data_IF_842035814638
#
_entry.id   IF_842035814638
#
_cell.length_a   1.000
_cell.length_b   1.000
_cell.length_c   1.000
_cell.angle_alpha   90.00
_cell.angle_beta   90.00
_cell.angle_gamma   90.00
#
_symmetry.space_group_name_H-M   'P 1'
#
loop_
_entity.id
_entity.type
_entity.pdbx_description
1 polymer ?
#
# COMPACT_ATOMS: atom_id res chain seq x y z
N UNK A 1 6.84 6.67 24.56
CA UNK A 1 7.81 5.57 23.03
C UNK A 1 7.04 3.53 23.73
N UNK A 2 5.70 3.22 24.09
CA UNK A 2 5.23 1.96 24.27
C UNK A 2 3.85 1.82 23.72
N UNK A 3 3.38 2.54 22.55
CA UNK A 3 1.94 2.22 21.77
C UNK A 3 2.11 1.09 21.06
N UNK A 4 3.30 0.05 20.63
CA UNK A 4 3.24 -0.78 19.90
C UNK A 4 3.43 -2.24 20.03
N UNK A 5 3.11 -2.30 21.21
CA UNK A 5 3.00 -3.95 22.00
C UNK A 5 1.56 -4.19 22.26
N UNK A 6 0.65 -3.54 22.32
CA UNK A 6 -0.27 -3.73 22.39
C UNK A 6 -1.60 -4.30 21.70
N UNK A 7 -1.05 -4.68 20.01
CA UNK A 7 -1.99 -5.00 18.88
C UNK A 7 -1.58 -6.64 18.90
N UNK A 8 -1.31 -7.61 19.38
CA UNK A 8 -1.35 -9.16 19.75
C UNK A 8 -1.69 -9.32 21.18
N UNK A 9 -2.81 -9.58 22.06
CA UNK A 9 -2.82 -10.27 23.30
C UNK A 9 -2.91 -11.59 23.66
N UNK A 10 -2.14 -12.63 22.68
CA UNK A 10 -2.29 -13.53 22.89
C UNK A 10 -0.80 -14.23 22.55
N UNK A 11 0.50 -13.07 22.20
CA UNK A 11 1.90 -13.25 22.33
C UNK A 11 2.19 -13.57 23.69
N UNK A 12 2.77 -14.55 24.08
CA UNK A 12 3.86 -15.24 25.24
C UNK A 12 5.16 -13.72 24.76
N UNK A 13 5.14 -12.69 24.78
CA UNK A 13 6.26 -11.41 24.55
C UNK A 13 7.45 -12.11 24.61
N UNK A 14 7.52 -13.20 25.48
CA UNK A 14 9.04 -13.03 25.61
C UNK A 14 9.47 -14.44 24.54
N UNK A 15 8.92 -15.24 24.14
CA UNK A 15 9.02 -16.35 23.63
C UNK A 15 9.11 -16.14 22.14
N UNK A 16 7.90 -14.90 21.57
CA UNK A 16 7.87 -14.28 19.94
C UNK A 16 9.35 -13.32 19.98
N UNK A 17 9.71 -12.38 20.78
CA UNK A 17 10.76 -11.73 20.92
C UNK A 17 11.96 -12.86 20.65
N UNK A 18 12.06 -13.78 21.28
CA UNK A 18 13.50 -14.49 21.21
C UNK A 18 13.26 -15.56 19.84
N UNK A 19 11.86 -15.71 19.07
CA UNK A 19 11.49 -16.42 17.55
C UNK A 19 12.08 -14.98 16.61
N UNK A 20 11.70 -13.69 17.13
CA UNK A 20 12.21 -12.51 15.80
C UNK A 20 13.87 -12.11 16.07
N UNK A 21 14.12 -12.11 17.20
CA UNK A 21 15.61 -12.06 17.64
C UNK A 21 16.90 -13.15 16.11
N UNK A 22 16.17 -14.43 16.63
CA UNK A 22 16.80 -15.44 15.86
C UNK A 22 16.32 -15.45 14.48
N UNK A 23 15.28 -14.88 13.79
CA UNK A 23 15.07 -14.43 12.53
C UNK A 23 16.21 -13.09 11.93
N UNK A 24 16.08 -12.68 12.62
CA UNK A 24 16.83 -11.53 12.95
C UNK A 24 18.72 -11.64 12.41
N UNK A 25 18.77 -12.46 13.42
CA UNK A 25 20.39 -13.01 13.41
C UNK A 25 20.94 -13.39 12.69
N UNK A 26 19.86 -14.48 11.99
CA UNK A 26 19.85 -15.15 10.40
C UNK A 26 19.95 -14.60 9.42
N UNK A 27 19.95 -13.54 9.27
CA UNK A 27 19.62 -12.24 8.68
C UNK A 27 21.23 -11.96 7.96
N UNK A 28 21.89 -11.82 6.69
CA UNK A 28 22.93 -10.80 6.30
C UNK A 28 22.93 -9.48 6.67
N UNK A 29 24.00 -9.06 6.64
CA UNK A 29 23.71 -6.95 7.34
C UNK A 29 23.07 -6.56 5.71
N UNK A 30 23.42 -7.16 4.29
CA UNK A 30 22.65 -6.71 3.18
C UNK A 30 20.84 -6.61 3.21
N UNK A 31 20.68 -7.85 3.91
CA UNK A 31 19.37 -7.98 3.63
C UNK A 31 18.62 -7.60 4.81
N UNK A 32 19.16 -7.61 6.16
CA UNK A 32 18.59 -6.22 6.93
C UNK A 32 18.45 -4.71 6.89
N UNK A 33 19.43 -4.22 5.67
CA UNK A 33 19.51 -2.87 5.34
C UNK A 33 18.27 -2.99 4.09
N UNK A 34 17.98 -4.11 3.48
CA UNK A 34 17.35 -4.22 2.26
C UNK A 34 16.38 -5.24 2.12
N UNK A 35 14.95 -4.99 3.40
CA UNK A 35 14.26 -6.43 3.23
C UNK A 35 13.75 -6.91 1.91
N UNK A 36 13.40 -6.35 0.97
CA UNK A 36 12.61 -6.12 0.10
C UNK A 36 13.74 -7.30 -1.32
N UNK A 37 15.21 -7.07 -0.84
CA UNK A 37 16.02 -7.54 -1.36
C UNK A 37 15.71 -9.46 -0.74
N UNK A 38 14.97 -9.58 -0.27
CA UNK A 38 14.51 -11.26 0.21
C UNK A 38 13.81 -12.15 -0.65
N UNK A 39 14.15 -12.71 -1.73
CA UNK A 39 13.36 -13.93 -1.97
C UNK A 39 13.32 -15.32 -2.12
N UNK A 40 12.69 -16.43 -2.32
CA UNK A 40 12.29 -17.20 -2.04
C UNK A 40 13.54 -18.47 -1.02
N UNK A 41 14.53 -18.05 -1.67
CA UNK A 41 15.71 -18.68 -1.72
C UNK A 41 16.30 -18.54 -0.36
N UNK A 42 16.38 -17.05 -0.07
CA UNK A 42 17.01 -16.13 1.23
C UNK A 42 16.34 -16.46 2.66
N UNK A 43 14.73 -16.45 2.31
CA UNK A 43 13.49 -16.91 3.15
C UNK A 43 14.01 -18.44 3.48
N UNK A 44 13.85 -19.14 2.53
CA UNK A 44 14.32 -20.58 3.43
C UNK A 44 15.72 -20.65 3.82
N UNK A 45 16.74 -20.03 3.15
CA UNK A 45 17.75 -20.37 4.54
C UNK A 45 17.77 -19.48 5.22
N UNK A 46 17.14 -18.33 5.91
CA UNK A 46 16.87 -17.63 7.28
C UNK A 46 15.93 -18.57 8.02
N UNK A 47 14.95 -18.91 7.67
CA UNK A 47 14.35 -19.94 8.30
C UNK A 47 14.87 -21.15 8.45
N UNK A 48 15.82 -22.01 8.10
CA UNK A 48 16.61 -22.78 8.67
C UNK A 48 17.64 -22.89 9.40
N UNK A 49 18.26 -21.48 9.55
CA UNK A 49 19.29 -20.46 10.22
C UNK A 49 18.38 -20.24 11.88
N UNK A 50 17.51 -19.99 11.76
CA UNK A 50 16.36 -19.24 13.03
C UNK A 50 15.79 -20.24 13.48
N UNK A 51 15.73 -21.90 13.13
CA UNK A 51 14.49 -22.82 13.01
C UNK A 51 13.02 -22.49 12.97
N UNK A 52 12.76 -22.04 12.24
CA UNK A 52 10.96 -21.95 12.44
C UNK A 52 10.72 -21.66 10.85
N UNK A 53 9.67 -21.89 10.12
CA UNK A 53 8.80 -21.92 8.91
C UNK A 53 9.57 -20.94 8.13
N UNK A 54 9.62 -21.09 7.21
CA UNK A 54 9.23 -19.82 6.06
C UNK A 54 8.50 -18.72 5.97
N UNK A 55 7.16 -19.47 6.36
CA UNK A 55 5.82 -18.96 6.43
C UNK A 55 6.21 -17.72 7.68
N UNK A 56 6.90 -18.19 8.69
CA UNK A 56 7.07 -16.86 9.47
C UNK A 56 7.86 -15.58 8.87
N UNK A 57 9.06 -16.20 8.42
CA UNK A 57 9.80 -15.12 7.78
C UNK A 57 8.99 -14.18 6.91
N UNK A 58 7.89 -14.92 6.20
CA UNK A 58 7.26 -13.91 5.07
C UNK A 58 6.00 -13.03 6.22
N UNK A 59 6.06 -13.78 7.06
CA UNK A 59 5.03 -12.59 8.06
C UNK A 59 5.62 -11.88 8.30
N UNK A 60 6.36 -11.75 9.32
CA UNK A 60 7.41 -11.06 9.83
C UNK A 60 8.16 -9.58 8.46
N UNK A 61 8.40 -10.51 7.36
CA UNK A 61 8.52 -9.11 6.81
C UNK A 61 7.61 -8.24 6.16
N UNK A 62 6.56 -8.97 5.78
CA UNK A 62 4.93 -7.64 5.85
C UNK A 62 4.86 -6.72 7.25
N UNK A 63 4.87 -7.49 8.30
CA UNK A 63 4.68 -6.80 9.26
C UNK A 63 5.78 -5.53 8.94
N UNK A 64 6.65 -5.59 8.80
CA UNK A 64 8.01 -4.66 8.49
C UNK A 64 7.27 -3.67 7.77
N UNK A 65 7.25 -4.78 6.32
CA UNK A 65 6.65 -3.27 5.37
C UNK A 65 5.86 -2.55 5.19
N UNK A 66 4.57 -2.92 6.19
CA UNK A 66 3.66 -1.86 6.85
C UNK A 66 4.03 -0.78 7.21
N UNK A 67 4.69 -1.02 8.55
CA UNK A 67 5.37 0.01 9.49
C UNK A 67 6.49 0.63 8.89
N UNK A 68 6.93 0.48 7.89
CA UNK A 68 8.34 0.86 7.40
C UNK A 68 7.47 1.64 6.43
N UNK A 69 6.39 1.52 5.40
CA UNK A 69 5.87 2.26 4.93
C UNK A 69 4.87 3.32 5.14
N UNK A 70 4.44 3.17 6.84
CA UNK A 70 3.91 4.53 7.64
C UNK A 70 5.17 5.14 8.46
N UNK A 71 6.07 4.68 8.77
CA UNK A 71 7.19 5.31 9.17
C UNK A 71 7.17 6.07 7.77
N UNK A 72 7.94 5.90 6.55
CA UNK A 72 8.53 6.58 5.78
C UNK A 72 7.56 7.89 5.24
N UNK A 73 6.06 7.61 5.54
CA UNK A 73 5.41 8.53 5.00
C UNK A 73 5.11 9.79 6.53
N UNK A 74 5.41 9.15 7.01
CA UNK A 74 5.39 9.93 8.28
C UNK A 74 6.53 11.09 8.13
N UNK A 75 8.49 10.20 8.39
CA UNK A 75 9.48 10.75 7.78
C UNK A 75 9.43 12.41 7.48
N UNK A 76 8.53 12.10 6.13
CA UNK A 76 9.17 12.99 4.64
C UNK A 76 7.97 14.14 5.37
N UNK A 77 7.36 14.23 6.25
CA UNK A 77 6.07 15.32 6.82
C UNK A 77 6.12 16.06 7.75
N UNK A 78 6.09 17.64 7.28
CA UNK A 78 6.75 18.55 8.46
C UNK A 78 5.40 18.65 10.13
N UNK A 79 5.81 19.15 10.96
CA UNK A 79 5.11 18.81 12.21
C UNK A 79 3.88 19.30 11.65
N UNK A 80 3.62 20.65 11.29
CA UNK A 80 2.41 21.47 10.65
C UNK A 80 1.62 20.19 9.39
N UNK A 81 2.29 19.24 8.80
CA UNK A 81 1.76 18.06 7.66
C UNK A 81 0.79 16.95 8.96
N UNK A 82 1.90 16.43 10.02
CA UNK A 82 1.32 15.69 10.75
C UNK A 82 0.26 16.33 11.74
N UNK A 83 0.03 17.47 12.44
CA UNK A 83 -0.70 18.66 13.04
C UNK A 83 -2.02 18.05 11.82
N UNK A 84 -2.10 18.78 10.61
CA UNK A 84 -2.74 18.95 10.03
C UNK A 84 -3.94 17.30 9.68
N UNK A 85 -3.09 16.16 9.30
CA UNK A 85 -3.36 14.88 9.35
C UNK A 85 -4.11 14.50 10.45
N UNK A 86 -3.54 14.26 11.86
CA UNK A 86 -4.15 14.19 13.00
C UNK A 86 -5.48 15.19 13.40
N UNK A 87 -5.55 16.45 12.74
CA UNK A 87 -7.26 16.85 12.44
C UNK A 87 -8.39 16.61 12.03
N UNK A 88 -7.50 16.42 10.68
CA UNK A 88 -8.58 15.68 9.58
C UNK A 88 -9.13 14.40 9.87
N UNK A 89 -7.88 13.59 10.49
CA UNK A 89 -8.77 12.32 11.49
C UNK A 89 -9.44 12.42 12.57
N UNK A 90 -9.24 13.48 12.91
CA UNK A 90 -9.85 14.24 14.49
C UNK A 90 -11.52 14.35 13.87
N UNK A 91 -11.36 15.33 13.05
CA UNK A 91 -12.97 15.88 12.83
C UNK A 91 -13.80 15.23 11.86
N UNK A 92 -13.37 13.65 11.26
CA UNK A 92 -13.46 12.99 10.21
C UNK A 92 -14.24 11.69 11.41
N UNK A 93 -14.49 11.65 12.30
CA UNK A 93 -15.15 10.88 13.14
C UNK A 93 -14.36 9.20 12.46
N UNK A 94 -13.17 8.60 11.85
CA UNK A 94 -12.84 7.24 11.80
C UNK A 94 -11.50 7.39 12.88
N UNK A 95 -12.75 6.53 14.05
CA UNK A 95 -11.75 5.83 14.43
C UNK A 95 -12.68 4.45 14.96
N UNK A 96 -12.91 3.97 13.97
CA UNK A 96 -13.04 2.48 14.49
C UNK A 96 -11.60 1.36 14.25
N UNK A 97 -11.45 0.71 15.22
CA UNK A 97 -9.96 0.29 14.94
C UNK A 97 -9.84 -1.23 14.44
N UNK A 98 -11.40 -1.86 14.29
CA UNK A 98 -11.81 -2.97 13.41
C UNK A 98 -11.84 -2.79 12.06
N UNK A 99 -11.62 -2.22 11.59
CA UNK A 99 -11.64 -1.83 10.28
C UNK A 99 -10.41 -2.70 9.47
N UNK A 100 -10.26 -3.30 8.77
CA UNK A 100 -9.57 -3.89 7.96
C UNK A 100 -8.90 -2.92 7.17
N UNK A 101 -7.93 -2.49 7.08
CA UNK A 101 -6.81 -1.29 5.67
C UNK A 101 -6.87 -2.27 4.46
N UNK A 102 -8.07 -2.32 4.12
CA UNK A 102 -8.02 -2.58 2.30
C UNK A 102 -7.45 -1.90 2.06
N UNK A 103 -6.18 -2.09 1.98
CA UNK A 103 -4.39 -1.32 0.76
C UNK A 103 -6.11 -1.14 -0.69
N UNK A 104 -6.83 -0.24 -0.67
CA UNK A 104 -7.30 0.02 -1.94
C UNK A 104 -6.41 -0.13 -3.38
N UNK A 105 -6.12 -0.85 -3.85
CA UNK A 105 -5.31 -1.06 -5.28
C UNK A 105 -5.81 0.22 -5.56
N UNK A 106 -5.00 1.20 -5.72
CA UNK A 106 -5.47 2.45 -6.86
C UNK A 106 -5.41 2.29 -8.12
N UNK A 107 -6.71 1.58 -8.34
CA UNK A 107 -6.73 1.47 -10.25
C UNK A 107 -6.49 3.03 -10.84
N UNK A 108 -5.75 2.65 -11.96
CA UNK A 108 -4.72 3.59 -12.13
C UNK A 108 -6.40 4.58 -13.02
N UNK A 109 -6.05 5.90 -12.55
CA UNK A 109 -7.20 6.94 -12.93
C UNK A 109 -6.98 7.03 -14.54
N UNK A 110 -7.16 5.68 -15.29
CA UNK A 110 -7.09 6.00 -16.67
C UNK A 110 -8.53 5.35 -17.26
N UNK A 111 -9.29 6.46 -18.03
CA UNK A 111 -10.16 5.54 -18.19
C UNK A 111 -11.92 6.01 -17.75
N UNK A 112 -12.83 7.06 -18.32
CA UNK A 112 -13.85 7.06 -18.29
C UNK A 112 -14.73 5.82 -18.11
N UNK A 113 -15.65 5.78 -16.29
CA UNK A 113 -16.10 5.03 -16.24
C UNK A 113 -17.47 4.47 -17.11
N UNK A 114 -17.57 5.04 -18.08
CA UNK A 114 -18.92 4.72 -18.92
C UNK A 114 -18.88 4.87 -20.83
N UNK A 115 -19.02 3.61 -21.30
CA UNK A 115 -18.92 3.29 -22.76
C UNK A 115 -19.90 3.85 -23.58
N UNK A 116 -21.37 4.21 -22.70
CA UNK A 116 -21.71 4.37 -23.14
C UNK A 116 -22.19 6.26 -23.31
N UNK A 117 -21.43 6.99 -22.42
CA UNK A 117 -21.15 8.01 -22.83
C UNK A 117 -19.75 8.72 -23.72
N UNK A 118 -18.76 7.61 -23.88
CA UNK A 118 -17.72 7.84 -24.97
C UNK A 118 -18.64 7.62 -26.08
N UNK A 119 -19.68 6.70 -26.45
CA UNK A 119 -20.36 5.73 -27.73
C UNK A 119 -21.57 7.39 -27.92
N UNK A 120 -21.74 7.71 -27.32
CA UNK A 120 -22.54 9.15 -27.59
C UNK A 120 -21.73 10.50 -28.14
N UNK A 121 -20.95 10.84 -27.52
CA UNK A 121 -20.06 12.15 -28.23
C UNK A 121 -18.89 11.71 -29.12
N UNK A 122 -18.55 10.22 -29.66
CA UNK A 122 -18.04 9.72 -30.63
C UNK A 122 -19.46 9.93 -31.84
N UNK A 123 -20.76 9.79 -31.39
CA UNK A 123 -21.57 10.12 -32.49
C UNK A 123 -21.88 11.45 -32.94
N UNK A 124 -21.90 12.27 -31.94
CA UNK A 124 -22.20 14.11 -31.79
C UNK A 124 -21.06 14.57 -32.97
N UNK A 125 -19.65 13.81 -32.17
CA UNK A 125 -18.56 14.51 -33.29
C UNK A 125 -18.63 14.18 -34.41
N UNK A 126 -19.06 13.02 -34.90
CA UNK A 126 -19.42 12.33 -36.66
C UNK A 126 -20.52 13.33 -37.44
N UNK A 127 -21.56 13.65 -36.56
CA UNK A 127 -22.48 14.29 -37.11
C UNK A 127 -22.35 15.84 -37.37
N UNK A 128 -21.91 16.52 -36.30
CA UNK A 128 -21.27 17.85 -36.36
C UNK A 128 -20.07 17.66 -37.45
N UNK A 129 -19.01 17.04 -37.62
CA UNK A 129 -18.28 16.76 -38.41
C UNK A 129 -19.10 16.81 -39.97
N UNK A 130 -20.14 16.08 -39.88
CA UNK A 130 -20.75 15.85 -41.44
C UNK A 130 -21.73 16.96 -42.25
N UNK A 131 -22.15 17.73 -40.73
CA UNK A 131 -22.66 18.84 -41.19
C UNK A 131 -21.97 19.81 -41.24
N UNK A 132 -20.48 20.09 -40.89
CA UNK A 132 -19.77 21.20 -41.02
C UNK A 132 -18.71 21.10 -42.76
N UNK A 133 -19.18 19.54 -43.06
CA UNK A 133 -18.89 19.23 -44.42
C UNK A 133 -19.78 19.70 -45.33
N UNK A 134 -21.04 19.51 -45.07
CA UNK A 134 -22.49 19.83 -45.75
C UNK A 134 -22.33 21.63 -45.84
N UNK A 135 -22.05 22.26 -44.76
CA UNK A 135 -21.90 23.65 -44.65
C UNK A 135 -20.80 24.00 -45.84
N UNK A 136 -19.84 23.89 -45.58
CA UNK A 136 -18.48 24.08 -46.60
C UNK A 136 -19.08 23.98 -47.55
N UNK A 137 -19.64 22.47 -48.58
CA UNK A 137 -19.90 22.18 -49.69
C UNK A 137 -21.26 23.48 -50.33
N UNK A 138 -22.15 23.68 -49.52
CA UNK A 138 -23.13 24.53 -49.82
C UNK A 138 -22.87 26.04 -49.58
N UNK A 139 -21.61 26.47 -49.39
CA UNK A 139 -21.00 27.96 -49.14
C UNK A 139 -19.67 27.92 -50.55
N UNK A 140 -19.68 27.15 -51.54
CA UNK A 140 -18.86 26.95 -52.60
C UNK A 140 -19.52 26.83 -53.89
#
# INVERSE_FOLDING_TARGET
LGGLMDQNPDIDGEADMQRIDGIINSMTPAEKLNPDRIDRSRRNRIARGSGVEPAEVGSLLKQFDSMSGMMKSMAGKGVRERMKAVKELADGGMMDPSGQMRKEKQRSKRGPQDMDALREQRKKKRDAAKQARKKNRKRK
#
